data_IF_301990784231
#
_entry.id   IF_301990784231
#
_cell.length_a   1.000
_cell.length_b   1.000
_cell.length_c   1.000
_cell.angle_alpha   90.00
_cell.angle_beta   90.00
_cell.angle_gamma   90.00
#
_symmetry.space_group_name_H-M   'P 1'
#
loop_
_entity.id
_entity.type
_entity.pdbx_description
1 polymer ?
#
# COMPACT_ATOMS: atom_id res chain seq x y z
N UNK A 1 -12.45 -13.65 12.93
CA UNK A 1 -10.51 -13.26 13.11
C UNK A 1 -10.53 -12.44 11.46
N UNK A 2 -9.13 -11.97 11.87
CA UNK A 2 -9.38 -11.22 10.12
C UNK A 2 -8.13 -11.93 9.41
N UNK A 3 -7.78 -11.45 8.33
CA UNK A 3 -7.09 -11.39 7.14
C UNK A 3 -6.11 -10.77 7.31
N UNK A 4 -4.87 -10.56 8.11
CA UNK A 4 -3.70 -9.43 7.87
C UNK A 4 -2.69 -9.57 7.19
N UNK A 5 -2.68 -8.77 5.94
CA UNK A 5 -1.59 -8.15 4.79
C UNK A 5 -0.68 -7.75 5.26
N UNK A 6 0.68 -7.54 4.55
CA UNK A 6 1.97 -6.53 4.52
C UNK A 6 1.69 -5.40 3.37
N UNK A 7 1.43 -4.31 3.75
CA UNK A 7 1.14 -3.16 3.08
C UNK A 7 1.89 -3.21 1.70
N UNK A 8 1.73 -3.40 0.61
CA UNK A 8 2.25 -3.61 -0.58
C UNK A 8 2.94 -2.40 -1.08
N UNK A 9 2.36 -0.96 -0.34
CA UNK A 9 3.30 0.16 -0.43
C UNK A 9 4.09 0.64 -0.01
N UNK A 10 3.98 -0.08 1.10
CA UNK A 10 5.30 0.14 1.78
C UNK A 10 6.18 -0.42 1.60
N UNK A 11 5.70 -2.29 0.86
CA UNK A 11 7.03 -3.06 0.39
C UNK A 11 7.90 -2.55 -1.07
N UNK A 12 6.78 -2.18 -1.50
CA UNK A 12 7.73 -1.31 -2.63
C UNK A 12 8.07 0.24 -2.39
N UNK A 13 8.29 0.92 -1.39
CA UNK A 13 9.12 1.88 -0.81
C UNK A 13 10.28 1.51 -0.51
N UNK A 14 10.32 0.51 0.66
CA UNK A 14 11.33 0.14 1.24
C UNK A 14 12.47 -0.60 0.25
N UNK A 15 11.81 -1.32 -1.00
CA UNK A 15 12.19 -1.60 -1.90
C UNK A 15 13.40 -0.68 -2.85
N UNK A 16 12.57 0.42 -3.28
CA UNK A 16 13.46 1.65 -3.87
C UNK A 16 14.66 2.31 -2.94
N UNK A 17 14.44 1.66 -1.94
CA UNK A 17 15.53 2.65 -0.77
C UNK A 17 16.91 2.68 -1.46
N UNK A 18 17.36 2.14 -1.98
CA UNK A 18 18.85 1.92 -2.31
C UNK A 18 18.81 1.96 -3.79
N UNK A 19 17.87 1.81 -4.95
CA UNK A 19 17.68 1.88 -5.78
C UNK A 19 18.39 3.22 -6.18
N UNK A 20 19.19 3.11 -7.57
CA UNK A 20 19.95 4.27 -7.91
C UNK A 20 19.10 4.90 -8.99
N UNK A 21 18.91 6.03 -9.08
CA UNK A 21 17.77 6.96 -9.80
C UNK A 21 17.41 6.49 -11.59
N UNK A 22 18.68 6.18 -11.77
CA UNK A 22 18.79 5.39 -13.39
C UNK A 22 18.37 3.97 -13.75
N UNK A 23 18.15 3.74 -12.49
CA UNK A 23 17.20 2.27 -12.65
C UNK A 23 15.61 2.21 -12.37
N UNK A 24 15.78 3.38 -11.17
CA UNK A 24 14.23 3.55 -10.27
C UNK A 24 12.89 3.47 -11.16
N UNK A 25 13.13 4.14 -12.55
CA UNK A 25 11.78 3.46 -13.59
C UNK A 25 11.73 2.48 -14.06
N UNK A 26 12.60 1.59 -13.93
CA UNK A 26 12.84 -0.06 -14.52
C UNK A 26 12.22 -0.47 -13.63
N UNK A 27 12.98 -0.58 -12.16
CA UNK A 27 12.76 -1.07 -11.05
C UNK A 27 11.28 -1.38 -10.78
N UNK A 28 10.52 0.00 -10.56
CA UNK A 28 9.14 0.08 -10.36
C UNK A 28 8.37 -0.47 -11.40
N UNK A 29 8.71 -0.27 -12.62
CA UNK A 29 7.59 -1.02 -13.51
C UNK A 29 7.67 -2.41 -13.63
N UNK A 30 9.00 -3.05 -13.25
CA UNK A 30 9.04 -4.52 -12.68
C UNK A 30 8.44 -5.46 -11.81
N UNK A 31 8.29 -3.95 -10.44
CA UNK A 31 7.67 -4.41 -9.50
C UNK A 31 6.03 -4.12 -9.32
N UNK A 32 5.36 -3.58 -10.53
CA UNK A 32 4.19 -3.18 -10.68
C UNK A 32 3.75 -4.35 -11.00
N UNK A 33 4.88 -5.18 -12.42
CA UNK A 33 4.02 -6.24 -12.79
C UNK A 33 3.74 -7.71 -11.53
N UNK A 34 4.10 -7.29 -10.27
CA UNK A 34 3.85 -8.37 -10.00
C UNK A 34 2.47 -8.33 -9.31
N UNK A 35 2.37 -6.99 -8.58
CA UNK A 35 1.16 -6.94 -7.63
C UNK A 35 -0.18 -6.39 -8.54
N UNK A 36 -0.05 -5.82 -10.04
CA UNK A 36 -1.00 -6.08 -11.02
C UNK A 36 -1.12 -7.27 -11.80
N UNK A 37 -0.61 -8.31 -11.50
CA UNK A 37 -0.72 -9.62 -12.00
C UNK A 37 -2.36 -10.60 -12.21
N UNK A 38 -2.89 -10.93 -12.59
CA UNK A 38 -4.25 -11.22 -12.79
C UNK A 38 -4.28 -12.61 -11.72
N UNK A 39 -3.30 -13.11 -11.29
CA UNK A 39 -3.60 -14.33 -10.71
C UNK A 39 -1.98 -14.86 -9.96
N UNK A 40 -2.07 -15.52 -9.10
CA UNK A 40 -0.73 -15.74 -8.35
C UNK A 40 0.68 -15.96 -8.82
N UNK A 41 0.37 -17.14 -9.70
CA UNK A 41 1.08 -17.54 -10.77
C UNK A 41 2.02 -16.95 -11.46
N UNK A 42 0.88 -15.78 -12.06
CA UNK A 42 1.69 -15.08 -13.00
C UNK A 42 2.80 -13.99 -12.50
N UNK A 43 2.22 -13.55 -10.41
CA UNK A 43 3.03 -12.86 -9.80
C UNK A 43 4.32 -13.50 -9.43
N UNK A 44 4.35 -14.56 -9.22
CA UNK A 44 5.55 -15.75 -9.30
C UNK A 44 6.36 -15.50 -10.29
N UNK A 45 6.12 -15.57 -11.52
CA UNK A 45 6.34 -15.42 -12.84
C UNK A 45 7.48 -14.05 -12.89
N UNK A 46 6.55 -13.07 -12.47
CA UNK A 46 7.17 -11.96 -11.96
C UNK A 46 8.23 -11.40 -11.31
N UNK A 47 7.94 -11.99 -10.13
CA UNK A 47 9.02 -11.91 -9.28
C UNK A 47 10.29 -12.67 -9.81
N UNK A 48 9.81 -13.77 -10.57
CA UNK A 48 10.89 -14.20 -10.97
C UNK A 48 11.44 -13.77 -11.87
N UNK A 49 11.38 -12.81 -12.85
CA UNK A 49 11.51 -12.04 -13.99
C UNK A 49 12.20 -10.97 -13.20
N UNK A 50 12.00 -10.49 -12.05
CA UNK A 50 12.38 -9.38 -10.98
C UNK A 50 13.90 -9.64 -10.61
N UNK A 51 13.90 -10.86 -10.46
CA UNK A 51 15.07 -11.50 -9.72
C UNK A 51 16.05 -11.76 -10.99
N UNK A 52 15.72 -12.41 -12.06
CA UNK A 52 16.50 -12.59 -13.37
C UNK A 52 17.36 -11.21 -13.72
N UNK A 53 16.82 -9.69 -13.88
CA UNK A 53 17.15 -8.49 -14.20
C UNK A 53 18.12 -7.88 -12.79
N UNK A 54 17.87 -7.95 -11.52
CA UNK A 54 17.80 -7.29 -10.26
C UNK A 54 18.46 -7.54 -8.88
N UNK A 55 18.61 -8.99 -9.40
CA UNK A 55 18.96 -9.92 -8.21
C UNK A 55 20.61 -9.73 -7.80
N UNK A 56 21.50 -9.47 -9.51
CA UNK A 56 22.48 -9.21 -9.31
C UNK A 56 23.03 -7.75 -8.54
N UNK A 57 22.44 -6.74 -8.71
CA UNK A 57 22.23 -5.56 -8.41
C UNK A 57 22.19 -5.07 -6.88
N UNK A 58 20.75 -5.79 -7.11
CA UNK A 58 19.52 -5.69 -6.00
C UNK A 58 19.61 -6.45 -5.19
N UNK A 59 20.32 -7.95 -4.61
CA UNK A 59 19.84 -8.94 -3.97
C UNK A 59 19.21 -8.63 -2.67
N UNK A 60 18.82 -7.62 -1.78
CA UNK A 60 18.50 -7.14 -0.41
C UNK A 60 16.82 -7.39 -1.43
N UNK A 61 16.49 -6.39 -1.98
CA UNK A 61 15.28 -6.20 -2.65
C UNK A 61 14.35 -7.54 -2.91
N UNK A 62 15.16 -8.52 -3.85
CA UNK A 62 14.77 -9.74 -3.93
C UNK A 62 14.48 -10.38 -2.74
N UNK A 63 15.40 -10.90 -1.79
CA UNK A 63 15.10 -11.33 -1.02
C UNK A 63 14.41 -10.71 0.04
N UNK A 64 13.98 -9.63 0.58
CA UNK A 64 12.80 -9.29 0.90
C UNK A 64 11.33 -9.59 0.27
N UNK A 65 11.36 -9.59 -0.86
CA UNK A 65 9.97 -9.86 -1.76
C UNK A 65 9.81 -11.57 -1.46
N UNK A 66 10.97 -12.34 -1.40
CA UNK A 66 10.71 -14.12 -1.20
C UNK A 66 10.55 -13.88 0.16
N UNK A 67 11.01 -13.23 1.24
CA UNK A 67 10.64 -13.61 2.35
C UNK A 67 8.87 -13.47 3.11
N UNK A 68 8.79 -12.15 2.72
CA UNK A 68 7.57 -11.74 2.46
C UNK A 68 6.03 -11.91 1.91
N UNK A 69 6.63 -13.03 0.95
CA UNK A 69 5.68 -13.07 -0.04
C UNK A 69 4.19 -13.36 0.75
N UNK A 70 4.26 -14.80 1.28
CA UNK A 70 2.98 -15.06 1.64
C UNK A 70 2.03 -14.34 1.82
N UNK A 71 2.51 -12.88 2.92
CA UNK A 71 1.94 -12.02 3.51
C UNK A 71 1.48 -11.39 2.51
N UNK A 72 2.68 -11.04 2.11
CA UNK A 72 2.42 -9.76 0.64
C UNK A 72 1.05 -10.13 -0.10
N UNK A 73 0.97 -11.10 -0.84
CA UNK A 73 -0.15 -11.58 -1.89
C UNK A 73 -1.36 -12.01 -1.44
N UNK A 74 -1.80 -11.99 0.02
CA UNK A 74 -2.63 -12.55 0.82
C UNK A 74 -4.13 -11.58 0.16
N UNK A 75 -3.83 -10.21 -1.10
CA UNK A 75 -4.65 -9.59 -1.77
C UNK A 75 -4.82 -10.15 -2.65
N UNK A 76 -4.28 -10.80 -3.30
CA UNK A 76 -4.68 -11.20 -4.96
C UNK A 76 -6.03 -12.60 -4.83
N UNK A 77 -6.58 -12.75 -3.59
CA UNK A 77 -7.64 -13.65 -3.22
C UNK A 77 -8.95 -12.53 -3.28
N UNK A 78 -8.73 -11.35 -3.31
CA UNK A 78 -10.17 -10.44 -4.20
C UNK A 78 -9.92 -9.71 -5.46
N UNK A 79 -11.44 -9.38 -5.80
CA UNK A 79 -11.30 -8.82 -7.36
C UNK A 79 -10.50 -7.72 -7.65
N UNK A 80 -10.23 -7.41 -9.06
CA UNK A 80 -9.43 -6.07 -9.45
C UNK A 80 -9.98 -4.93 -8.44
N UNK A 81 -11.16 -4.59 -8.25
CA UNK A 81 -11.62 -3.31 -8.17
C UNK A 81 -10.78 -3.01 -6.56
N UNK A 82 -10.84 -3.88 -5.70
CA UNK A 82 -10.02 -4.22 -4.43
C UNK A 82 -9.17 -4.16 -4.77
N UNK A 83 -8.48 -5.08 -4.88
CA UNK A 83 -6.31 -5.21 -5.19
C UNK A 83 -6.21 -3.60 -5.69
N UNK A 84 -7.10 -2.94 -6.47
CA UNK A 84 -6.61 -1.60 -7.07
C UNK A 84 -6.89 -0.97 -5.61
N UNK A 85 -7.34 -0.97 -4.81
CA UNK A 85 -7.71 0.12 -3.89
C UNK A 85 -6.42 -0.25 -3.08
N UNK A 86 -5.96 -1.31 -2.51
CA UNK A 86 -5.35 -1.73 -1.43
C UNK A 86 -3.46 -1.34 -2.12
N UNK A 87 -3.31 -1.41 -3.47
CA UNK A 87 -2.04 -0.97 -4.28
C UNK A 87 -1.87 0.94 -4.78
N UNK A 88 -3.17 1.13 -4.17
CA UNK A 88 -2.77 2.72 -4.72
C UNK A 88 -2.52 3.49 -3.62
N UNK A 89 -1.00 4.06 -3.47
CA UNK A 89 -0.60 4.84 -3.26
C UNK A 89 -1.14 6.43 -2.40
N UNK A 90 -2.14 6.36 -2.98
CA UNK A 90 -2.91 8.27 -2.88
C UNK A 90 -3.24 8.28 -1.62
N UNK A 91 -4.32 7.25 -0.83
CA UNK A 91 -4.50 7.74 -0.01
C UNK A 91 -3.67 7.63 1.15
N UNK A 92 -2.68 7.21 1.49
CA UNK A 92 -1.63 6.30 2.59
C UNK A 92 -0.84 8.06 2.12
N UNK A 93 -0.46 8.42 0.93
CA UNK A 93 0.73 9.57 0.97
C UNK A 93 -0.05 11.03 1.39
N UNK A 94 -1.61 11.13 0.72
CA UNK A 94 -2.28 11.99 1.05
C UNK A 94 -2.55 12.58 2.54
N UNK A 95 -2.59 11.60 3.24
CA UNK A 95 -2.39 11.54 4.81
C UNK A 95 -0.95 12.20 5.53
N UNK A 96 -0.21 10.79 5.00
CA UNK A 96 1.44 11.58 5.39
C UNK A 96 1.94 12.99 4.88
N UNK A 97 1.29 13.14 3.61
CA UNK A 97 1.72 14.62 3.23
C UNK A 97 0.93 15.97 4.32
N UNK A 98 -0.49 15.33 5.00
CA UNK A 98 -0.94 16.27 5.86
C UNK A 98 -0.27 16.18 6.94
N UNK A 99 0.45 15.45 7.64
CA UNK A 99 0.97 15.08 8.71
C UNK A 99 2.07 15.82 8.48
N UNK A 100 3.29 15.40 7.52
CA UNK A 100 4.56 15.97 7.11
C UNK A 100 4.31 17.63 7.17
N UNK A 101 3.25 17.91 6.67
CA UNK A 101 3.58 19.42 6.80
C UNK A 101 3.26 20.11 7.79
N UNK A 102 2.82 19.87 9.08
CA UNK A 102 2.52 20.55 10.00
C UNK A 102 3.64 20.06 11.09
N UNK A 103 4.23 19.09 10.41
CA UNK A 103 5.74 18.49 11.83
C UNK A 103 7.03 18.71 11.15
N UNK A 104 7.12 19.30 9.84
CA UNK A 104 7.75 19.72 9.43
C UNK A 104 8.36 21.08 9.51
N UNK A 105 7.17 22.36 9.96
CA UNK A 105 7.65 23.27 9.93
C UNK A 105 7.58 23.52 11.84
N UNK A 106 7.70 23.10 12.33
CA UNK A 106 8.16 23.10 13.98
C UNK A 106 9.35 22.21 14.32
N UNK A 107 9.96 22.54 14.70
CA UNK A 107 11.44 22.38 15.27
C UNK A 107 11.43 21.16 16.80
N UNK A 108 10.69 21.56 17.51
CA UNK A 108 10.32 20.83 18.68
C UNK A 108 9.04 21.21 19.43
N UNK A 109 8.46 20.06 19.53
CA UNK A 109 7.67 20.02 21.02
C UNK A 109 7.72 20.48 22.00
N UNK A 110 6.62 20.81 22.83
CA UNK A 110 7.40 21.09 24.64
C UNK A 110 6.72 19.32 25.63
N UNK A 111 5.82 18.53 24.81
CA UNK A 111 5.68 17.84 24.98
C UNK A 111 4.93 16.80 24.43
N UNK A 112 4.87 15.45 24.15
CA UNK A 112 4.48 14.48 23.01
C UNK A 112 2.86 14.73 23.27
N UNK A 113 2.24 14.95 24.26
CA UNK A 113 0.79 15.58 23.91
C UNK A 113 0.40 17.14 23.31
N UNK A 114 1.57 17.40 23.47
CA UNK A 114 1.50 18.92 22.02
C UNK A 114 1.71 18.19 20.79
N UNK A 115 2.45 17.41 20.44
CA UNK A 115 2.02 17.34 19.03
C UNK A 115 1.23 16.10 18.43
N UNK A 116 0.55 15.61 19.54
CA UNK A 116 -1.02 14.75 19.41
C UNK A 116 -1.75 15.61 19.18
N UNK A 117 -1.89 16.58 20.21
CA UNK A 117 -2.59 17.39 19.76
C UNK A 117 -2.71 18.46 18.49
N UNK A 118 -1.28 18.53 18.11
CA UNK A 118 -1.21 19.14 16.38
C UNK A 118 -1.71 18.12 15.42
N UNK A 119 -1.34 16.90 15.59
CA UNK A 119 -1.45 16.02 14.58
C UNK A 119 -3.33 15.57 14.73
N UNK A 120 -3.91 15.73 15.42
CA UNK A 120 -5.00 15.54 15.34
C UNK A 120 -5.87 16.85 14.84
N UNK A 121 -5.27 18.21 15.29
CA UNK A 121 -5.89 19.04 14.86
C UNK A 121 -5.73 19.32 13.46
N UNK A 122 -4.75 18.75 12.79
CA UNK A 122 -4.17 19.04 11.24
C UNK A 122 -5.52 17.93 10.64
N UNK A 123 -5.29 16.52 11.31
CA UNK A 123 -6.93 15.58 10.48
C UNK A 123 -8.04 16.47 10.81
N UNK A 124 -8.55 16.55 11.78
CA UNK A 124 -9.66 17.22 11.79
C UNK A 124 -9.98 18.31 10.86
N UNK A 125 -8.98 19.54 10.82
CA UNK A 125 -9.18 20.35 9.83
C UNK A 125 -9.04 20.01 8.26
N UNK A 126 -8.27 18.79 7.82
CA UNK A 126 -8.44 17.72 6.66
C UNK A 126 -9.51 17.37 6.72
N UNK A 127 -10.90 17.04 7.35
CA UNK A 127 -11.40 15.66 7.80
C UNK A 127 -12.58 15.67 6.23
N UNK A 128 -13.20 16.79 5.33
CA UNK A 128 -13.62 17.01 4.59
C UNK A 128 -13.07 16.61 2.93
N UNK A 129 -11.59 16.62 3.13
CA UNK A 129 -10.79 16.36 1.79
C UNK A 129 -10.95 14.77 1.89
N UNK A 130 -11.36 14.04 2.78
CA UNK A 130 -11.85 12.66 2.88
C UNK A 130 -13.28 11.93 2.17
N UNK A 131 -13.69 12.93 1.91
CA UNK A 131 -15.44 12.37 1.61
C UNK A 131 -15.43 12.65 0.13
N UNK A 132 -14.50 11.19 -0.91
CA UNK A 132 -14.49 11.09 -2.15
C UNK A 132 -15.11 10.03 -2.62
N UNK A 133 -16.01 9.86 -3.38
CA UNK A 133 -16.45 8.68 -3.72
C UNK A 133 -15.57 7.73 -4.14
N UNK A 134 -15.51 6.45 -3.78
CA UNK A 134 -14.78 5.46 -4.39
C UNK A 134 -15.62 5.29 -5.59
N UNK A 135 -14.18 5.41 -6.35
CA UNK A 135 -14.81 4.10 -7.67
C UNK A 135 -15.20 2.70 -7.72
N UNK A 136 -16.64 2.11 -8.29
CA UNK A 136 -17.25 0.95 -8.50
C UNK A 136 -17.38 0.84 -7.26
N UNK A 137 -18.00 1.48 -6.25
CA UNK A 137 -17.98 1.58 -4.61
C UNK A 137 -18.97 -0.18 -4.64
N UNK A 138 -20.50 0.20 -5.69
CA UNK A 138 -21.40 -0.42 -5.25
C UNK A 138 -20.65 -2.14 -5.80
N UNK A 139 -20.06 -2.65 -6.76
CA UNK A 139 -19.12 -3.80 -7.16
C UNK A 139 -18.49 -4.65 -6.05
N UNK A 140 -17.54 -3.49 -5.34
CA UNK A 140 -16.92 -3.99 -4.48
C UNK A 140 -17.36 -4.17 -3.23
N UNK A 141 -18.76 -3.65 -2.67
CA UNK A 141 -19.67 -3.71 -1.55
C UNK A 141 -20.22 -5.19 -1.58
N UNK A 142 -20.69 -5.69 -3.19
CA UNK A 142 -20.91 -7.12 -3.08
C UNK A 142 -19.95 -7.72 -3.16
N UNK A 143 -18.76 -7.54 -3.32
CA UNK A 143 -17.50 -8.50 -3.36
C UNK A 143 -17.15 -9.15 -1.83
N UNK A 144 -17.37 -7.64 -1.29
CA UNK A 144 -17.09 -8.07 0.19
C UNK A 144 -18.35 -8.48 1.32
N UNK A 145 -19.69 -8.38 0.97
CA UNK A 145 -20.95 -9.25 0.55
C UNK A 145 -20.44 -10.57 0.72
N UNK A 146 -20.31 -11.11 -0.38
CA UNK A 146 -20.01 -12.35 -0.92
C UNK A 146 -18.82 -12.91 -0.14
N UNK A 147 -17.62 -12.47 0.29
CA UNK A 147 -16.49 -12.59 0.86
C UNK A 147 -16.53 -13.07 2.35
N UNK A 148 -17.83 -11.92 3.11
CA UNK A 148 -17.71 -11.68 4.27
C UNK A 148 -19.22 -12.07 4.88
N UNK A 149 -20.02 -12.19 4.17
CA UNK A 149 -21.77 -12.49 4.71
C UNK A 149 -21.75 -11.49 5.69
N UNK A 150 -22.31 -11.85 6.96
CA UNK A 150 -23.11 -11.19 7.84
C UNK A 150 -22.20 -9.88 8.67
N UNK A 151 -20.78 -10.69 8.54
CA UNK A 151 -19.77 -9.90 9.10
C UNK A 151 -19.88 -7.94 8.36
N UNK A 152 -20.06 -8.28 7.23
CA UNK A 152 -20.19 -7.25 6.33
C UNK A 152 -21.17 -6.40 6.61
N UNK A 153 -22.33 -7.29 6.17
CA UNK A 153 -23.80 -7.07 6.40
C UNK A 153 -24.06 -6.06 7.37
N UNK A 154 -23.81 -6.58 8.67
CA UNK A 154 -23.75 -5.62 9.89
C UNK A 154 -23.42 -4.42 9.93
N UNK A 155 -22.57 -3.75 8.30
CA UNK A 155 -21.80 -2.02 8.37
C UNK A 155 -22.21 -1.39 7.50
N UNK A 156 -23.71 -2.03 6.70
CA UNK A 156 -24.49 -1.59 5.65
C UNK A 156 -25.49 -0.70 6.43
#
# INVERSE_FOLDING_TARGET
QAIVQRCIVHMIRSSTKFVSSKNMRKVCGDLRNIYTSANLQQAEVALECLAQNWNKKYPEMVSQWKNNWDELMLFMAYGEQIRRMIYTTNPVEALHRIIRKVIKTKGAWSNEKGLIKQIYLALKYNEKSWNQNVYNWSGIQRELLEKFGDRYARHL
#
